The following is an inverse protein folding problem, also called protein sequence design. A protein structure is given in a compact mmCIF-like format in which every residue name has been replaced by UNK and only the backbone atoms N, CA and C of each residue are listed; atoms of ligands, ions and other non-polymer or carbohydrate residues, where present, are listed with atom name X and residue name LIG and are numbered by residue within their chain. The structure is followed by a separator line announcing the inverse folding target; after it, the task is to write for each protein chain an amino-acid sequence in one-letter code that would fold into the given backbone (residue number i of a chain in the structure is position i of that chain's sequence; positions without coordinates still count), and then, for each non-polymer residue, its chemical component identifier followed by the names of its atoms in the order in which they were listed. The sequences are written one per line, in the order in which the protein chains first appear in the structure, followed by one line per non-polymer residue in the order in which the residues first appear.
data_IF_287797135332
#
_entry.id   IF_287797135332
#
_cell.length_a   1.000
_cell.length_b   1.000
_cell.length_c   1.000
_cell.angle_alpha   90.00
_cell.angle_beta   90.00
_cell.angle_gamma   90.00
#
_symmetry.space_group_name_H-M   'P 1'
#
loop_
_entity.id
_entity.type
_entity.pdbx_description
1 polymer ?
#
# COMPACT_ATOMS: atom_id res chain seq x y z
N UNK A 1 -16.24 -20.88 -31.69
CA UNK A 1 -15.44 -19.71 -32.74
C UNK A 1 -14.70 -19.09 -31.83
N UNK A 2 -13.09 -19.27 -31.75
CA UNK A 2 -12.00 -18.50 -31.23
C UNK A 2 -12.07 -17.22 -31.88
N UNK A 3 -12.71 -16.07 -31.45
CA UNK A 3 -12.63 -14.47 -32.53
C UNK A 3 -10.87 -14.83 -32.24
N UNK A 4 -10.20 -13.95 -33.21
CA UNK A 4 -8.54 -14.57 -33.60
C UNK A 4 -9.04 -12.42 -32.92
N UNK A 5 -8.67 -12.27 -31.76
CA UNK A 5 -8.53 -11.32 -31.49
C UNK A 5 -7.16 -10.04 -32.44
N UNK A 6 -7.35 -9.39 -32.93
CA UNK A 6 -6.32 -8.88 -34.36
C UNK A 6 -5.29 -8.02 -33.70
N UNK A 7 -4.45 -8.54 -33.82
CA UNK A 7 -2.94 -8.11 -33.30
C UNK A 7 -2.62 -6.76 -34.10
N UNK A 8 -1.78 -5.24 -33.09
CA UNK A 8 -1.34 -4.63 -34.09
C UNK A 8 -0.23 -4.85 -34.36
N UNK A 9 0.47 -4.65 -35.64
CA UNK A 9 1.52 -4.86 -36.14
C UNK A 9 2.66 -4.53 -35.31
N UNK A 10 2.11 -3.09 -34.68
CA UNK A 10 3.54 -2.14 -33.98
C UNK A 10 2.42 -2.03 -32.36
N UNK A 11 2.61 -2.60 -31.95
CA UNK A 11 1.48 -2.95 -30.57
C UNK A 11 2.45 -1.58 -29.93
N UNK A 12 1.61 -0.47 -29.19
CA UNK A 12 1.42 0.16 -28.23
C UNK A 12 0.95 0.04 -27.12
N UNK A 13 1.61 0.54 -25.74
CA UNK A 13 1.09 0.27 -24.21
C UNK A 13 -0.28 1.17 -24.53
N UNK A 14 -1.16 0.37 -24.10
CA UNK A 14 -2.41 1.55 -23.45
C UNK A 14 -2.78 2.53 -22.55
N UNK A 15 -3.46 3.36 -22.37
CA UNK A 15 -3.89 4.76 -21.71
C UNK A 15 -3.50 4.11 -20.01
N UNK A 16 -2.52 4.97 -19.79
CA UNK A 16 -2.45 4.72 -18.09
C UNK A 16 -1.84 3.66 -17.52
N UNK A 17 -0.93 2.66 -18.26
CA UNK A 17 0.23 1.84 -17.95
C UNK A 17 1.49 2.28 -18.12
N UNK A 18 2.36 1.98 -17.05
CA UNK A 18 3.18 2.57 -16.68
C UNK A 18 4.34 1.09 -16.19
N UNK A 19 5.33 0.52 -17.06
CA UNK A 19 5.71 -0.49 -16.47
C UNK A 19 7.36 -0.07 -15.39
N UNK A 20 7.04 -0.41 -14.00
CA UNK A 20 7.89 -0.19 -12.73
C UNK A 20 9.03 -1.40 -12.74
N UNK A 21 8.89 -2.41 -13.25
CA UNK A 21 10.18 -3.15 -12.90
C UNK A 21 10.25 -4.31 -12.48
N UNK A 22 11.34 -4.91 -12.02
CA UNK A 22 11.55 -6.01 -10.93
C UNK A 22 10.39 -5.81 -9.64
N UNK A 23 10.03 -6.86 -9.26
CA UNK A 23 9.81 -6.90 -8.01
C UNK A 23 10.52 -7.51 -6.89
N UNK A 24 11.46 -6.67 -5.94
CA UNK A 24 12.56 -7.35 -5.83
C UNK A 24 11.74 -7.65 -4.26
N UNK A 25 11.61 -9.16 -4.00
CA UNK A 25 11.84 -10.04 -3.45
C UNK A 25 10.39 -10.31 -2.87
N UNK A 26 9.66 -11.39 -3.70
CA UNK A 26 8.83 -12.14 -3.23
C UNK A 26 8.45 -14.00 -3.00
N UNK A 27 8.41 -14.65 -2.16
CA UNK A 27 8.39 -16.11 -1.88
C UNK A 27 8.32 -16.85 -3.46
N UNK A 28 8.03 -16.10 -4.76
CA UNK A 28 7.87 -16.74 -5.29
C UNK A 28 8.85 -17.47 -6.23
N UNK A 29 8.93 -18.94 -6.79
CA UNK A 29 10.29 -19.83 -7.30
C UNK A 29 10.52 -19.07 -8.16
N UNK A 30 9.86 -18.16 -9.02
CA UNK A 30 10.38 -17.38 -10.07
C UNK A 30 10.60 -16.43 -9.97
N UNK A 31 11.39 -15.31 -10.40
CA UNK A 31 11.64 -13.57 -10.36
C UNK A 31 10.12 -12.70 -11.07
N UNK A 32 9.32 -11.95 -10.73
CA UNK A 32 8.24 -11.73 -11.31
C UNK A 32 8.22 -10.14 -11.64
N UNK A 33 8.05 -9.50 -12.29
CA UNK A 33 7.77 -8.15 -12.72
C UNK A 33 6.25 -7.49 -12.34
N UNK A 34 6.84 -6.27 -12.72
CA UNK A 34 5.40 -5.02 -12.19
C UNK A 34 4.90 -4.37 -13.27
N UNK A 35 3.76 -4.37 -13.94
CA UNK A 35 3.32 -3.27 -14.45
C UNK A 35 1.82 -2.75 -13.77
N UNK A 36 2.04 -1.54 -13.83
CA UNK A 36 0.97 -0.69 -13.03
C UNK A 36 -0.19 0.13 -14.23
N UNK A 37 -1.25 -0.24 -14.05
CA UNK A 37 -2.28 0.15 -14.60
C UNK A 37 -3.39 0.72 -13.62
N UNK A 38 -3.50 2.38 -14.40
CA UNK A 38 -4.60 3.24 -13.97
C UNK A 38 -4.31 2.79 -12.44
N UNK A 39 -3.09 2.67 -11.59
CA UNK A 39 -3.09 2.74 -10.44
C UNK A 39 -3.30 1.40 -9.57
N UNK A 40 -3.02 0.23 -10.24
CA UNK A 40 -3.50 -1.08 -9.91
C UNK A 40 -2.02 -1.78 -10.44
N UNK A 41 -1.04 -2.35 -9.45
CA UNK A 41 0.00 -3.76 -10.18
C UNK A 41 -0.76 -4.45 -10.60
N UNK A 42 -0.14 -5.40 -11.52
CA UNK A 42 -0.31 -6.57 -11.92
C UNK A 42 1.17 -7.38 -12.39
N UNK A 43 1.09 -8.54 -11.76
CA UNK A 43 2.17 -9.49 -11.44
C UNK A 43 2.51 -9.81 -12.95
N UNK A 44 3.34 -9.86 -13.35
CA UNK A 44 3.49 -10.34 -14.61
C UNK A 44 4.83 -11.44 -14.89
N UNK A 45 4.85 -12.48 -15.47
CA UNK A 45 6.71 -12.83 -15.63
C UNK A 45 7.23 -12.18 -16.47
N UNK A 46 8.58 -12.30 -16.77
CA UNK A 46 9.76 -11.70 -16.80
C UNK A 46 9.45 -11.22 -18.74
N UNK A 47 8.81 -12.59 -19.70
CA UNK A 47 8.86 -12.25 -20.59
C UNK A 47 7.67 -11.52 -20.81
N UNK A 48 6.53 -11.62 -20.84
CA UNK A 48 5.30 -10.50 -20.21
C UNK A 48 6.00 -8.92 -20.71
N UNK A 49 6.64 -8.80 -19.42
CA UNK A 49 7.03 -7.79 -18.78
C UNK A 49 8.11 -7.09 -20.10
N UNK A 50 8.75 -7.96 -20.50
CA UNK A 50 9.89 -7.35 -21.80
C UNK A 50 9.05 -7.07 -22.64
N UNK A 51 8.05 -8.32 -22.97
CA UNK A 51 7.26 -7.98 -24.16
C UNK A 51 6.68 -6.70 -24.20
N UNK A 52 5.73 -6.68 -23.49
CA UNK A 52 5.14 -4.82 -23.03
C UNK A 52 6.31 -3.66 -23.01
N UNK A 53 7.45 -4.03 -22.74
CA UNK A 53 8.70 -2.93 -22.38
C UNK A 53 8.95 -2.42 -24.47
N UNK A 54 8.58 -3.57 -25.02
CA UNK A 54 9.29 -3.38 -26.27
C UNK A 54 7.90 -2.78 -27.29
N UNK A 55 6.71 -2.93 -26.85
CA UNK A 55 5.85 -2.39 -27.50
C UNK A 55 5.38 -1.00 -27.34
N UNK A 56 6.39 -0.05 -28.16
CA UNK A 56 6.41 1.68 -27.76
C UNK A 56 5.34 1.78 -28.99
N UNK A 57 4.47 1.18 -29.90
CA UNK A 57 3.73 1.24 -31.09
C UNK A 57 4.96 2.03 -32.53
N UNK A 58 6.27 2.28 -31.87
CA UNK A 58 7.16 2.26 -33.49
C UNK A 58 8.12 0.65 -33.35
N UNK A 59 8.02 -0.38 -32.75
CA UNK A 59 8.56 -1.94 -33.26
C UNK A 59 7.58 -2.51 -33.16
N UNK A 60 8.03 -3.70 -34.73
CA UNK A 60 7.27 -4.44 -35.71
C UNK A 60 7.51 -6.04 -34.28
N UNK A 61 6.36 -6.65 -34.67
CA UNK A 61 6.27 -8.27 -33.72
C UNK A 61 8.06 -8.99 -34.12
N UNK A 62 8.42 -8.70 -35.30
CA UNK A 62 9.76 -9.28 -35.69
C UNK A 62 10.60 -8.37 -35.21
N UNK A 63 10.66 -7.48 -34.34
CA UNK A 63 11.75 -6.63 -34.00
C UNK A 63 11.46 -6.81 -32.83
N UNK A 64 10.32 -7.09 -32.22
CA UNK A 64 9.82 -7.48 -30.48
C UNK A 64 10.63 -8.99 -30.64
N UNK A 65 10.45 -10.11 -31.61
CA UNK A 65 10.64 -10.96 -31.43
C UNK A 65 12.61 -11.43 -31.28
N UNK A 66 13.25 -10.13 -32.19
CA UNK A 66 14.43 -10.66 -32.20
C UNK A 66 15.23 -9.82 -30.66
N UNK A 67 14.60 -8.65 -30.30
CA UNK A 67 14.63 -7.69 -29.27
C UNK A 67 14.39 -9.35 -27.77
N UNK A 68 13.40 -9.87 -27.73
CA UNK A 68 13.55 -11.04 -26.75
C UNK A 68 14.34 -11.95 -26.63
N UNK A 69 14.78 -12.65 -27.94
CA UNK A 69 15.48 -13.46 -27.82
C UNK A 69 17.03 -13.08 -28.00
N UNK A 70 17.16 -11.95 -27.99
CA UNK A 70 18.60 -10.89 -28.00
C UNK A 70 18.59 -10.87 -26.05
N UNK A 71 17.60 -10.59 -25.03
CA UNK A 71 17.86 -9.86 -24.54
C UNK A 71 17.36 -10.92 -23.01
N UNK A 72 16.65 -12.49 -23.58
CA UNK A 72 16.41 -13.63 -22.34
C UNK A 72 16.78 -14.87 -22.88
N UNK A 73 16.83 -16.01 -21.95
CA UNK A 73 16.98 -17.22 -22.63
C UNK A 73 16.15 -17.60 -23.29
N UNK A 74 15.08 -16.93 -23.64
CA UNK A 74 13.67 -17.16 -24.59
C UNK A 74 14.20 -17.33 -25.89
N UNK A 75 14.38 -18.12 -27.14
CA UNK A 75 13.70 -17.80 -28.67
C UNK A 75 12.59 -17.76 -28.41
N UNK A 76 11.95 -16.51 -29.33
CA UNK A 76 10.54 -16.18 -29.32
C UNK A 76 10.41 -15.77 -31.21
N UNK A 77 9.48 -16.51 -31.76
CA UNK A 77 9.45 -16.11 -33.11
C UNK A 77 8.09 -14.73 -33.06
N UNK A 78 8.24 -14.27 -34.06
CA UNK A 78 6.82 -13.19 -34.71
C UNK A 78 5.77 -13.32 -34.39
N UNK A 79 4.99 -14.64 -34.23
CA UNK A 79 3.91 -15.26 -34.67
C UNK A 79 3.76 -15.57 -33.03
N UNK A 80 4.69 -16.16 -32.08
CA UNK A 80 4.30 -16.43 -30.65
C UNK A 80 4.30 -15.16 -29.94
N UNK A 81 5.11 -13.78 -30.07
CA UNK A 81 4.92 -12.79 -29.67
C UNK A 81 3.34 -12.18 -29.97
N UNK A 82 2.78 -12.31 -30.67
CA UNK A 82 1.99 -11.90 -31.09
C UNK A 82 0.45 -12.59 -30.49
N UNK A 83 0.48 -14.10 -30.69
CA UNK A 83 -0.12 -15.03 -29.81
C UNK A 83 -0.06 -14.41 -28.00
N UNK A 84 1.12 -14.21 -27.34
CA UNK A 84 1.32 -13.91 -26.35
C UNK A 84 0.50 -12.54 -26.18
N UNK A 85 0.82 -11.58 -27.10
CA UNK A 85 -0.29 -10.65 -27.02
C UNK A 85 -1.66 -10.13 -26.87
N UNK A 86 -2.22 -11.40 -27.85
CA UNK A 86 -3.37 -11.34 -27.84
C UNK A 86 -3.94 -12.32 -27.27
N UNK A 87 -3.35 -13.06 -26.19
CA UNK A 87 -3.90 -14.22 -24.88
C UNK A 87 -3.37 -13.39 -23.94
N UNK A 88 -2.85 -12.91 -23.62
CA UNK A 88 -2.35 -12.04 -22.39
C UNK A 88 -2.45 -10.48 -22.24
N UNK A 89 -1.80 -9.70 -23.31
CA UNK A 89 -1.37 -8.61 -23.03
C UNK A 89 -2.85 -7.65 -23.45
N UNK A 90 -3.65 -7.98 -24.53
CA UNK A 90 -5.45 -7.25 -24.86
C UNK A 90 -5.88 -7.30 -23.69
N UNK A 91 -5.91 -8.75 -23.49
CA UNK A 91 -7.22 -8.90 -22.43
C UNK A 91 -7.03 -8.25 -21.13
N UNK A 92 -6.04 -8.37 -20.89
CA UNK A 92 -5.21 -7.17 -19.10
C UNK A 92 -5.33 -5.87 -20.02
N UNK A 93 -5.84 -5.38 -20.71
CA UNK A 93 -5.38 -3.62 -21.90
C UNK A 93 -4.24 -3.65 -21.37
N UNK A 94 -2.88 -4.08 -21.27
CA UNK A 94 -1.64 -3.60 -21.06
C UNK A 94 -0.87 -3.26 -22.37
N UNK A 95 -1.59 -3.93 -23.64
CA UNK A 95 -1.40 -3.50 -24.90
C UNK A 95 -3.02 -2.88 -25.70
N UNK A 96 -2.71 -1.91 -26.31
CA UNK A 96 -3.91 -0.97 -26.52
C UNK A 96 -4.19 -2.09 -28.15
N UNK A 97 -5.59 -2.23 -28.50
CA UNK A 97 -6.20 -3.03 -29.32
C UNK A 97 -5.59 -2.26 -30.71
N UNK A 98 -5.57 -2.88 -31.75
CA UNK A 98 -5.50 -2.38 -33.07
C UNK A 98 -6.24 -0.91 -33.26
N UNK A 99 -6.31 0.14 -33.67
CA UNK A 99 -6.89 1.12 -34.36
C UNK A 99 -8.24 0.32 -35.21
N UNK A 100 -9.49 0.63 -35.01
CA UNK A 100 -10.88 0.31 -35.97
C UNK A 100 -11.30 -1.49 -35.47
N UNK A 101 -10.08 -2.36 -34.49
CA UNK A 101 -10.74 -3.48 -33.74
C UNK A 101 -11.50 -3.16 -32.80
N UNK A 102 -12.52 -4.17 -33.04
CA UNK A 102 -13.79 -4.03 -32.07
C UNK A 102 -12.67 -3.95 -30.95
N UNK A 103 -13.24 -3.34 -29.68
CA UNK A 103 -13.11 -3.29 -28.17
C UNK A 103 -12.99 -4.93 -27.86
N UNK A 104 -11.88 -4.87 -27.36
CA UNK A 104 -11.73 -6.51 -26.81
C UNK A 104 -12.64 -6.27 -25.86
N UNK A 105 -13.27 -7.31 -25.57
CA UNK A 105 -14.29 -7.89 -24.17
C UNK A 105 -13.20 -7.26 -22.90
N UNK A 106 -13.69 -6.03 -22.20
CA UNK A 106 -12.84 -5.90 -21.12
C UNK A 106 -13.77 -6.95 -20.25
N UNK A 107 -12.03 -7.10 -19.84
CA UNK A 107 -12.54 -8.37 -18.71
C UNK A 107 -12.83 -7.84 -17.61
N UNK A 108 -14.54 -7.70 -17.28
CA UNK A 108 -15.16 -7.46 -16.09
C UNK A 108 -14.38 -7.37 -15.22
N UNK A 109 -13.23 -6.62 -14.53
CA UNK A 109 -12.76 -7.27 -13.36
C UNK A 109 -13.20 -7.62 -12.18
N UNK A 110 -13.30 -8.37 -11.83
CA UNK A 110 -13.80 -9.02 -10.55
C UNK A 110 -14.06 -7.78 -9.73
N UNK A 111 -15.09 -7.85 -8.94
CA UNK A 111 -16.10 -6.49 -8.55
C UNK A 111 -15.33 -6.36 -7.79
N UNK A 112 -14.67 -4.91 -6.76
CA UNK A 112 -13.72 -5.33 -5.51
C UNK A 112 -14.63 -5.69 -4.36
N UNK A 113 -14.10 -6.99 -4.06
CA UNK A 113 -14.45 -7.57 -2.80
C UNK A 113 -15.07 -6.77 -1.81
N UNK A 114 -16.09 -7.29 -0.84
CA UNK A 114 -16.73 -6.37 -0.34
C UNK A 114 -15.68 -5.79 0.76
N UNK A 115 -14.55 -6.59 1.13
CA UNK A 115 -12.88 -5.89 2.08
C UNK A 115 -11.60 -4.96 1.26
N UNK A 116 -12.62 -4.26 -0.08
CA UNK A 116 -11.42 -3.20 -0.68
C UNK A 116 -12.12 -1.95 -0.53
N UNK A 117 -11.51 -1.09 -0.19
CA UNK A 117 -11.46 0.04 0.08
C UNK A 117 -12.31 0.92 -0.62
N UNK A 118 -13.61 1.24 -0.81
CA UNK A 118 -14.45 1.80 -1.75
C UNK A 118 -14.48 3.51 -1.29
N UNK A 119 -14.41 4.35 -2.41
CA UNK A 119 -15.06 5.41 -2.63
C UNK A 119 -13.66 6.53 -2.37
N UNK A 120 -12.75 6.49 -2.61
CA UNK A 120 -11.64 6.80 -2.69
C UNK A 120 -10.98 8.05 -2.82
N UNK A 121 -11.36 9.21 -1.50
CA UNK A 121 -10.56 10.20 -2.27
C UNK A 121 -9.20 10.72 -2.06
N UNK A 122 -8.18 11.12 -2.81
CA UNK A 122 -6.95 11.93 -2.53
C UNK A 122 -7.36 12.95 -1.93
N UNK A 123 -6.61 13.08 -0.75
CA UNK A 123 -6.93 14.06 -0.06
C UNK A 123 -5.61 15.25 0.32
N UNK A 124 -4.78 14.62 0.43
CA UNK A 124 -3.32 15.35 0.47
C UNK A 124 -2.63 14.73 -0.80
N UNK A 125 -1.72 15.28 -1.71
CA UNK A 125 -0.63 15.25 -2.84
C UNK A 125 0.49 15.07 -2.38
N UNK A 126 1.71 14.44 -3.21
CA UNK A 126 3.24 14.35 -2.47
C UNK A 126 3.50 16.08 -2.33
N UNK A 127 2.98 16.88 -2.83
CA UNK A 127 3.69 18.17 -2.28
C UNK A 127 3.86 18.26 -1.17
N UNK A 128 2.43 18.39 -0.54
CA UNK A 128 2.23 17.69 1.10
C UNK A 128 3.33 16.76 2.06
N UNK A 129 3.24 15.84 1.57
CA UNK A 129 3.76 14.44 1.85
C UNK A 129 4.87 14.55 1.60
N UNK A 130 5.49 14.81 1.16
CA UNK A 130 6.72 14.24 0.64
C UNK A 130 8.02 15.75 1.84
N UNK A 131 7.41 16.76 2.03
CA UNK A 131 8.17 17.66 3.00
C UNK A 131 7.88 17.22 4.62
N UNK A 132 6.84 16.87 4.40
CA UNK A 132 6.45 15.80 6.12
C UNK A 132 7.26 14.50 6.74
N UNK A 133 7.04 13.65 5.49
CA UNK A 133 7.67 12.21 5.40
C UNK A 133 9.18 12.62 5.09
N UNK A 134 9.58 13.80 4.74
CA UNK A 134 11.44 13.66 5.06
C UNK A 134 11.65 14.58 6.00
N UNK A 135 11.03 15.13 6.98
CA UNK A 135 11.13 15.14 7.82
C UNK A 135 10.94 14.46 9.01
N UNK A 136 9.96 13.29 9.26
CA UNK A 136 9.72 12.77 10.08
C UNK A 136 10.55 10.82 9.63
N UNK A 137 11.31 11.34 8.65
CA UNK A 137 12.31 10.01 8.10
C UNK A 137 13.46 9.85 9.15
N UNK A 138 13.73 11.02 10.41
CA UNK A 138 14.64 10.55 11.35
C UNK A 138 14.24 9.97 12.69
N UNK A 139 12.96 9.38 12.43
CA UNK A 139 12.10 8.62 13.94
C UNK A 139 12.70 7.30 13.36
N UNK A 140 13.08 6.96 12.13
CA UNK A 140 12.85 5.10 11.81
C UNK A 140 14.51 5.27 11.70
N UNK A 141 15.38 5.91 12.18
CA UNK A 141 16.54 5.83 12.31
C UNK A 141 16.90 5.19 13.88
N UNK A 142 17.45 3.62 14.13
CA UNK A 142 17.56 2.66 14.63
C UNK A 142 17.81 3.51 16.61
N UNK A 143 18.47 4.25 16.39
CA UNK A 143 19.06 5.45 17.85
C UNK A 143 17.72 6.05 18.22
N UNK A 144 16.73 6.58 17.32
CA UNK A 144 15.27 7.34 17.79
C UNK A 144 14.50 6.02 17.93
N UNK A 145 14.41 4.97 17.39
CA UNK A 145 13.41 4.20 17.32
C UNK A 145 12.89 3.67 18.42
N UNK A 146 14.21 2.93 18.69
CA UNK A 146 14.55 2.27 20.03
C UNK A 146 13.88 2.50 21.08
N UNK A 147 14.64 3.66 21.62
CA UNK A 147 14.21 4.80 23.19
C UNK A 147 12.66 4.42 22.64
N UNK A 148 12.28 5.06 21.75
CA UNK A 148 10.49 5.74 21.43
C UNK A 148 9.74 4.33 21.85
N UNK A 149 10.07 3.30 20.95
CA UNK A 149 9.38 2.00 21.60
C UNK A 149 9.60 1.37 22.28
N UNK A 150 10.72 1.51 23.53
CA UNK A 150 11.07 1.33 24.68
C UNK A 150 10.41 2.01 25.72
N UNK A 151 10.19 3.28 25.77
CA UNK A 151 9.68 4.71 26.40
C UNK A 151 7.82 4.42 26.04
N UNK A 152 7.57 4.08 25.08
CA UNK A 152 6.40 3.62 24.62
C UNK A 152 5.56 2.35 25.25
N UNK A 153 6.80 1.21 25.39
CA UNK A 153 5.70 -0.09 25.74
C UNK A 153 6.07 0.03 27.93
N UNK A 154 6.73 1.03 27.81
CA UNK A 154 6.83 1.42 29.58
C UNK A 154 6.07 2.11 29.97
N UNK A 155 5.44 3.06 29.15
CA UNK A 155 4.09 4.24 29.62
C UNK A 155 2.93 3.08 29.67
N UNK A 156 2.42 2.33 28.31
CA UNK A 156 1.46 0.92 28.31
C UNK A 156 2.04 0.21 29.56
N UNK A 157 3.06 -0.33 29.91
CA UNK A 157 3.23 -1.01 30.97
C UNK A 157 2.70 -0.29 32.46
N UNK A 158 3.14 0.88 32.83
CA UNK A 158 2.66 1.33 33.73
C UNK A 158 1.12 1.85 33.83
N UNK A 159 0.24 2.21 32.96
CA UNK A 159 -0.65 2.49 32.41
C UNK A 159 -1.95 1.37 32.44
N UNK A 160 -1.40 0.50 32.35
CA UNK A 160 -2.08 -1.21 32.46
C UNK A 160 -2.23 -1.84 33.86
N UNK A 161 -0.73 -1.70 34.50
CA UNK A 161 -0.78 -2.88 35.36
C UNK A 161 -0.56 -2.30 36.57
N UNK A 162 -0.07 -0.88 36.81
CA UNK A 162 -0.02 0.19 38.02
C UNK A 162 -1.54 1.33 37.78
N UNK A 163 -1.32 2.02 36.75
CA UNK A 163 -2.41 3.23 36.91
C UNK A 163 -4.07 2.27 37.06
N UNK A 164 -4.23 1.75 35.85
CA UNK A 164 -5.65 1.28 35.65
C UNK A 164 -6.33 2.35 34.98
N UNK A 165 -7.01 1.90 34.47
CA UNK A 165 -8.17 2.10 33.43
C UNK A 165 -9.65 2.89 33.54
N UNK A 166 -9.84 3.15 35.30
CA UNK A 166 -10.87 3.24 35.58
C UNK A 166 -11.24 4.74 35.41
N UNK A 167 -10.33 5.68 36.32
CA UNK A 167 -10.55 6.79 36.13
C UNK A 167 -10.63 7.34 35.06
N UNK A 168 -9.93 6.81 34.06
CA UNK A 168 -9.81 7.39 32.72
C UNK A 168 -11.07 7.74 31.78
N UNK A 169 -11.42 6.24 31.73
CA UNK A 169 -13.29 5.41 31.62
C UNK A 169 -14.17 6.62 32.07
N UNK A 170 -14.11 7.02 33.26
CA UNK A 170 -15.23 7.83 34.26
C UNK A 170 -15.17 9.02 33.71
N UNK A 171 -13.80 9.78 33.23
CA UNK A 171 -13.54 11.22 33.11
C UNK A 171 -14.17 11.82 32.03
N UNK A 172 -13.94 10.80 30.89
CA UNK A 172 -14.40 11.00 29.29
C UNK A 172 -15.93 10.88 29.42
N UNK A 173 -16.79 11.07 30.61
CA UNK A 173 -18.27 10.65 31.08
C UNK A 173 -18.47 11.88 31.55
N UNK A 174 -17.62 12.82 32.70
CA UNK A 174 -18.52 13.36 33.14
C UNK A 174 -17.92 14.78 33.46
N UNK A 175 -16.51 14.90 32.19
CA UNK A 175 -15.82 16.43 31.64
C UNK A 175 -16.45 16.68 30.42
N UNK A 176 -17.42 17.83 30.68
CA UNK A 176 -17.73 18.42 29.29
C UNK A 176 -16.83 18.69 28.16
N UNK A 177 -16.93 18.38 27.13
CA UNK A 177 -15.94 18.59 25.56
C UNK A 177 -15.12 17.31 25.71
N UNK A 178 -14.57 16.28 26.92
CA UNK A 178 -13.70 15.67 26.59
C UNK A 178 -13.92 14.57 25.82
N UNK A 179 -15.06 14.17 25.23
CA UNK A 179 -16.06 12.78 24.36
C UNK A 179 -14.94 13.80 23.02
N UNK A 180 -15.98 14.56 22.71
CA UNK A 180 -15.75 15.55 21.23
C UNK A 180 -13.64 15.41 21.43
N UNK A 181 -13.04 15.77 22.04
CA UNK A 181 -11.62 16.16 22.14
C UNK A 181 -11.28 14.57 22.21
N UNK A 182 -11.70 13.64 22.64
CA UNK A 182 -10.77 12.38 22.22
C UNK A 182 -11.46 11.99 20.81
N UNK A 183 -12.60 12.19 20.49
CA UNK A 183 -12.69 12.16 18.71
C UNK A 183 -11.78 12.42 17.96
N UNK A 184 -11.58 13.86 18.14
CA UNK A 184 -10.62 14.66 17.60
C UNK A 184 -9.29 14.26 17.32
N UNK A 185 -8.85 14.10 18.19
CA UNK A 185 -7.23 12.82 18.97
C UNK A 185 -7.35 12.07 18.71
N UNK A 186 -8.80 11.15 17.93
CA UNK A 186 -8.56 10.17 17.35
C UNK A 186 -8.48 9.98 15.67
N UNK A 187 -9.17 11.39 15.31
CA UNK A 187 -9.17 11.82 13.92
C UNK A 187 -7.49 11.77 13.34
N UNK A 188 -6.84 12.61 14.66
CA UNK A 188 -5.62 13.40 14.05
C UNK A 188 -4.51 12.32 14.40
N UNK A 189 -4.64 11.18 15.05
CA UNK A 189 -3.63 9.98 15.58
C UNK A 189 -3.97 9.38 14.30
N UNK A 190 -5.20 9.36 13.73
CA UNK A 190 -5.34 8.35 12.07
C UNK A 190 -4.46 9.08 11.11
N UNK A 191 -4.78 10.44 11.23
CA UNK A 191 -4.30 11.00 10.31
C UNK A 191 -2.25 11.27 10.65
N UNK A 192 -2.05 10.99 11.62
CA UNK A 192 -0.46 11.06 11.77
C UNK A 192 0.01 9.24 12.10
N UNK A 193 -0.64 8.65 12.02
CA UNK A 193 -0.64 6.85 11.29
C UNK A 193 -0.38 6.95 10.01
N UNK A 194 -1.15 7.85 8.74
CA UNK A 194 -0.98 7.67 7.67
C UNK A 194 1.04 8.38 7.28
N UNK A 195 1.00 9.11 7.96
CA UNK A 195 2.24 9.81 7.98
C UNK A 195 3.85 8.51 8.07
N UNK A 196 2.59 8.02 9.26
CA UNK A 196 3.95 6.69 9.44
C UNK A 196 4.19 6.18 8.67
N UNK A 197 3.11 5.40 7.57
CA UNK A 197 3.65 4.60 6.58
C UNK A 197 4.41 5.49 5.92
N UNK A 198 3.92 6.73 5.29
CA UNK A 198 4.66 7.92 4.42
C UNK A 198 6.04 8.15 4.71
N UNK A 199 6.28 8.63 5.97
CA UNK A 199 7.86 8.25 6.41
C UNK A 199 8.36 7.09 6.47
N UNK A 200 7.72 6.01 6.85
CA UNK A 200 8.90 4.43 6.58
C UNK A 200 9.17 4.32 4.85
N UNK A 201 8.40 4.78 4.30
CA UNK A 201 8.70 4.57 2.84
C UNK A 201 9.72 5.32 2.55
N UNK A 202 9.81 6.49 2.74
CA UNK A 202 10.20 7.92 2.67
C UNK A 202 11.85 7.80 3.16
N UNK A 203 11.88 6.69 4.19
CA UNK A 203 13.34 6.41 4.68
C UNK A 203 13.91 4.61 4.20
N UNK A 204 12.86 4.53 3.61
CA UNK A 204 13.56 3.01 2.75
C UNK A 204 14.07 3.43 1.47
N UNK A 205 13.98 5.24 1.03
CA UNK A 205 14.31 5.57 -0.57
C UNK A 205 12.72 5.83 -1.21
N UNK A 206 11.26 5.32 -0.87
CA UNK A 206 10.44 5.18 -1.92
C UNK A 206 10.04 6.76 -1.42
N UNK A 207 8.45 6.68 -1.98
CA UNK A 207 7.45 7.90 -2.14
C UNK A 207 6.26 7.52 -2.18
N UNK A 208 5.47 7.83 -0.95
CA UNK A 208 3.84 8.31 -1.33
C UNK A 208 3.24 8.73 -2.06
N UNK A 209 2.49 8.32 -2.88
CA UNK A 209 1.87 9.03 -3.80
C UNK A 209 0.25 10.14 -3.51
N UNK A 210 -0.23 9.42 -2.79
CA UNK A 210 -1.54 10.06 -1.89
C UNK A 210 -1.40 9.96 -0.76
N UNK A 211 -2.29 10.71 0.27
CA UNK A 211 -2.93 10.42 1.95
C UNK A 211 -4.54 10.89 1.14
N UNK A 212 -5.53 10.22 1.73
CA UNK A 212 -6.83 10.13 1.52
C UNK A 212 -7.84 9.31 2.16
N UNK A 213 -8.93 9.57 2.27
CA UNK A 213 -9.93 8.96 2.67
C UNK A 213 -10.95 8.26 2.01
N UNK A 214 -10.97 7.13 2.31
CA UNK A 214 -12.33 6.09 1.87
C UNK A 214 -13.11 5.39 2.51
N UNK A 215 -13.80 4.46 2.29
CA UNK A 215 -15.42 3.92 3.18
C UNK A 215 -14.77 2.19 2.74
N UNK A 216 -14.73 2.30 4.23
CA UNK A 216 -13.91 0.36 4.35
C UNK A 216 -15.09 -0.22 4.23
N UNK A 217 -16.15 -0.97 4.08
CA UNK A 217 -17.38 -1.38 4.70
C UNK A 217 -18.68 -0.46 4.51
N UNK A 218 -18.55 0.01 5.94
CA UNK A 218 -19.31 1.42 5.89
C UNK A 218 -19.01 2.08 6.88
N UNK A 219 -17.57 2.55 7.43
CA UNK A 219 -17.03 2.60 7.98
C UNK A 219 -16.09 4.41 7.24
N UNK A 220 -15.55 5.15 7.57
CA UNK A 220 -14.43 6.22 6.79
C UNK A 220 -13.31 5.49 7.31
N UNK A 221 -12.40 5.15 6.53
CA UNK A 221 -11.08 4.88 7.09
C UNK A 221 -10.02 5.58 6.29
N UNK A 222 -9.12 6.03 6.89
CA UNK A 222 -7.74 7.03 5.80
C UNK A 222 -6.90 5.86 5.15
N UNK A 223 -6.20 6.36 4.20
CA UNK A 223 -5.44 5.33 3.42
C UNK A 223 -3.72 6.30 3.43
N UNK A 224 -3.06 5.66 2.92
CA UNK A 224 -1.49 5.84 2.45
C UNK A 224 -1.30 4.97 0.98
N UNK A 225 -1.45 5.97 0.10
CA UNK A 225 -1.06 5.30 -1.39
C UNK A 225 0.53 4.75 -1.23
N UNK A 226 0.97 3.82 -0.47
CA UNK A 226 2.65 3.40 -0.22
C UNK A 226 2.83 2.56 -1.77
N UNK A 227 2.19 2.46 -2.73
CA UNK A 227 3.08 1.53 -3.83
C UNK A 227 3.78 1.60 -4.28
N UNK A 228 4.59 2.45 -4.11
CA UNK A 228 5.91 2.53 -4.69
C UNK A 228 7.16 1.92 -3.85
N UNK A 229 6.21 1.24 -2.46
CA UNK A 229 7.42 -0.21 -1.44
C UNK A 229 7.59 -1.14 -2.51
N UNK A 230 6.68 -1.53 -3.67
CA UNK A 230 7.04 -2.77 -4.17
C UNK A 230 7.81 -3.11 -4.93
N UNK A 231 8.59 -1.66 -5.57
CA UNK A 231 9.81 -1.71 -6.15
C UNK A 231 10.93 -1.73 -4.81
N UNK A 232 10.98 -1.87 -3.06
CA UNK A 232 11.93 -1.96 -2.89
C UNK A 232 11.91 -2.97 -1.83
N UNK A 233 13.09 -3.53 -1.01
CA UNK A 233 13.05 -4.96 -0.44
C UNK A 233 12.15 -5.36 0.41
N UNK A 234 11.64 -6.46 0.60
CA UNK A 234 10.85 -7.36 1.56
C UNK A 234 10.39 -6.11 2.72
N UNK A 235 12.09 -5.98 4.14
CA UNK A 235 12.26 -5.23 5.17
C UNK A 235 11.51 -3.84 4.63
N UNK A 236 11.69 -3.16 3.73
CA UNK A 236 10.87 -1.54 3.44
C UNK A 236 9.39 -1.56 3.71
N UNK A 237 9.23 -3.02 3.03
CA UNK A 237 7.73 -3.05 2.89
C UNK A 237 7.03 -3.32 4.19
N UNK A 238 7.81 -4.33 4.88
CA UNK A 238 7.29 -4.60 6.29
C UNK A 238 7.29 -3.19 6.94
N UNK A 239 8.66 -2.83 6.70
CA UNK A 239 8.84 -1.43 8.16
C UNK A 239 7.54 -0.37 7.16
N UNK A 240 7.35 -0.16 6.15
CA UNK A 240 6.13 0.42 5.12
C UNK A 240 4.84 0.11 6.03
N UNK A 241 4.71 -1.10 6.20
CA UNK A 241 2.99 -1.42 7.06
C UNK A 241 3.16 -1.53 8.66
N UNK A 242 4.31 -1.48 9.30
CA UNK A 242 4.24 -1.14 10.47
C UNK A 242 4.57 0.33 10.76
N UNK A 243 4.69 1.29 9.73
CA UNK A 243 4.96 2.00 10.04
C UNK A 243 3.82 3.17 10.80
N UNK A 244 2.38 2.68 10.32
CA UNK A 244 1.12 3.27 10.71
C UNK A 244 1.35 2.78 12.57
N UNK A 245 1.38 1.97 12.80
CA UNK A 245 1.51 1.32 14.18
C UNK A 245 2.70 2.29 15.13
N UNK A 246 3.81 2.41 14.60
CA UNK A 246 4.94 3.07 15.26
C UNK A 246 4.51 4.55 15.35
N UNK A 247 3.86 5.40 14.30
CA UNK A 247 3.11 6.48 14.67
C UNK A 247 1.98 6.25 15.78
N UNK A 248 1.45 5.79 15.41
CA UNK A 248 0.42 5.66 17.10
C UNK A 248 0.88 5.25 18.46
N UNK A 249 2.31 4.65 18.51
CA UNK A 249 2.85 4.47 19.56
C UNK A 249 3.92 5.84 20.03
N UNK A 250 3.95 6.45 19.04
CA UNK A 250 4.50 8.05 19.43
C UNK A 250 3.21 8.72 19.60
N UNK A 251 1.93 8.91 19.24
CA UNK A 251 1.22 9.73 19.64
C UNK A 251 0.81 9.19 20.96
N UNK A 252 0.68 8.04 21.43
CA UNK A 252 0.32 7.57 22.75
C UNK A 252 1.35 8.15 23.75
N UNK A 253 2.17 7.85 23.24
CA UNK A 253 3.70 8.56 23.96
C UNK A 253 3.36 10.16 24.20
N UNK A 254 3.13 10.90 23.24
CA UNK A 254 2.52 12.20 23.52
C UNK A 254 1.59 12.71 24.47
N UNK A 255 0.13 11.69 24.15
CA UNK A 255 -0.76 11.80 25.38
C UNK A 255 -0.36 11.47 26.48
N UNK A 256 0.66 10.19 27.24
CA UNK A 256 0.92 10.48 28.36
C UNK A 256 2.22 11.02 28.97
N UNK A 257 2.58 11.72 28.16
CA UNK A 257 3.36 12.68 28.35
C UNK A 257 2.49 14.29 28.76
N UNK A 258 1.26 14.59 28.05
CA UNK A 258 0.22 15.50 28.22
C UNK A 258 -0.75 15.06 29.48
N UNK A 259 -0.92 14.09 29.60
CA UNK A 259 -1.45 13.39 31.20
C UNK A 259 -0.61 13.95 32.27
N UNK A 260 0.70 13.28 32.23
CA UNK A 260 1.91 13.75 32.97
C UNK A 260 2.04 15.22 33.78
N UNK A 261 1.20 16.08 32.62
CA UNK A 261 1.74 17.61 32.55
C UNK A 261 0.38 18.16 33.10
N UNK A 262 -0.54 17.58 32.88
CA UNK A 262 -2.54 18.50 32.88
C UNK A 262 -2.96 17.97 34.51
N UNK A 263 -2.94 16.18 34.83
CA UNK A 263 -3.60 14.95 35.08
C UNK A 263 -4.74 15.36 34.41
N UNK A 264 -4.88 15.34 33.46
CA UNK A 264 -6.44 14.71 32.62
C UNK A 264 -6.58 13.57 32.51
N UNK A 265 -7.09 12.90 33.55
CA UNK A 265 -7.57 11.82 32.71
C UNK A 265 -8.30 11.29 31.17
N UNK A 266 -9.14 11.66 31.19
CA UNK A 266 -9.87 11.74 29.95
C UNK A 266 -8.83 11.49 28.75
N UNK A 267 -7.28 12.36 28.77
CA UNK A 267 -6.39 11.70 27.74
C UNK A 267 -6.04 10.51 27.82
N UNK A 268 -5.83 9.46 28.60
CA UNK A 268 -5.17 8.09 28.27
C UNK A 268 -6.62 7.26 28.12
N UNK A 269 -8.03 7.68 28.10
CA UNK A 269 -9.28 7.12 27.57
C UNK A 269 -8.89 7.41 25.75
N UNK A 270 -8.28 7.97 24.92
CA UNK A 270 -7.37 8.13 23.82
C UNK A 270 -6.55 6.98 23.64
N UNK A 271 -5.93 6.74 24.30
CA UNK A 271 -4.38 5.51 24.35
C UNK A 271 -5.67 4.31 24.26
N UNK A 272 -6.33 4.36 24.85
CA UNK A 272 -7.22 2.79 25.31
C UNK A 272 -8.04 2.82 23.71
N UNK A 273 -8.72 3.65 22.95
CA UNK A 273 -9.17 3.48 21.62
C UNK A 273 -7.94 3.12 21.06
N UNK A 274 -7.01 3.84 21.01
CA UNK A 274 -5.77 3.86 19.87
C UNK A 274 -5.35 2.46 19.97
N UNK A 275 -5.20 1.87 21.25
CA UNK A 275 -4.87 0.30 21.30
C UNK A 275 -5.94 -1.14 20.90
N UNK A 276 -7.33 -0.49 21.26
CA UNK A 276 -8.24 -1.24 20.68
C UNK A 276 -8.25 -1.12 19.25
N UNK A 277 -7.93 0.09 18.48
CA UNK A 277 -7.97 0.36 17.06
C UNK A 277 -6.43 -0.82 16.51
N UNK A 278 -5.53 -0.65 17.32
CA UNK A 278 -4.28 -1.26 16.80
C UNK A 278 -4.81 -2.96 16.97
N UNK A 279 -5.31 -3.12 18.28
CA UNK A 279 -5.22 -5.12 18.45
C UNK A 279 -6.85 -5.21 17.15
N UNK A 280 -7.17 -4.53 16.58
CA UNK A 280 -8.68 -5.03 15.88
C UNK A 280 -7.88 -4.80 14.42
N UNK A 281 -6.69 -4.05 13.67
CA UNK A 281 -6.30 -3.83 12.81
C UNK A 281 -4.81 -4.74 12.76
N UNK A 282 -4.56 -5.65 13.71
CA UNK A 282 -3.40 -6.77 13.90
C UNK A 282 -4.45 -8.27 13.62
N UNK A 283 -6.21 -8.40 13.78
CA UNK A 283 -6.21 -9.34 13.32
C UNK A 283 -6.33 -9.04 11.58
N UNK A 284 -6.05 -10.94 11.09
CA UNK A 284 -5.78 -10.75 9.84
C UNK A 284 -7.11 -11.19 9.05
N UNK A 285 -8.13 -10.97 9.34
CA UNK A 285 -9.16 -11.59 8.76
C UNK A 285 -9.89 -10.22 7.83
N UNK A 286 -9.03 -9.27 7.98
CA UNK A 286 -9.70 -8.07 7.00
C UNK A 286 -8.17 -7.65 6.58
N UNK A 287 -8.20 -6.77 5.39
CA UNK A 287 -7.32 -5.99 4.63
C UNK A 287 -6.74 -5.21 5.28
N UNK A 288 -6.64 -4.85 6.30
CA UNK A 288 -5.88 -3.99 7.51
C UNK A 288 -4.30 -4.11 7.04
N UNK A 289 -3.22 -3.28 7.94
CA UNK A 289 -1.63 -2.67 7.99
C UNK A 289 -1.41 -3.88 8.60
N UNK A 290 -1.92 -5.01 9.53
CA UNK A 290 -1.44 -5.98 10.31
C UNK A 290 -1.82 -7.68 9.32
N UNK A 291 -2.54 -7.30 8.37
CA UNK A 291 -2.71 -8.21 7.36
C UNK A 291 -1.69 -8.18 6.10
N UNK A 292 -1.34 -6.94 5.63
CA UNK A 292 -0.39 -6.29 4.83
C UNK A 292 1.44 -6.89 5.58
N UNK A 293 1.37 -6.35 6.86
CA UNK A 293 2.29 -6.59 7.15
C UNK A 293 2.69 -7.84 7.47
N UNK A 294 1.79 -9.01 7.94
CA UNK A 294 1.75 -10.46 7.86
C UNK A 294 2.60 -11.16 6.22
N UNK A 295 1.19 -10.70 5.13
CA UNK A 295 1.55 -11.10 4.10
C UNK A 295 3.22 -10.74 3.75
N UNK A 296 3.59 -10.05 3.75
CA UNK A 296 4.81 -9.58 3.48
C UNK A 296 6.31 -10.05 4.11
N UNK A 297 6.00 -10.36 5.71
CA UNK A 297 6.90 -10.91 6.17
C UNK A 297 7.12 -12.67 6.01
N UNK A 298 5.07 -13.06 5.57
CA UNK A 298 5.61 -14.57 5.12
C UNK A 298 6.49 -14.34 3.40
N UNK A 299 6.14 -13.08 2.51
CA UNK A 299 6.31 -13.75 1.70
C UNK A 299 5.30 -13.86 0.34
N UNK A 300 4.17 -14.11 0.94
CA UNK A 300 3.26 -14.66 0.05
C UNK A 300 2.48 -13.59 -0.24
N UNK A 301 2.03 -13.48 -1.93
CA UNK A 301 0.90 -12.56 -2.38
C UNK A 301 -0.18 -12.71 -1.51
N UNK A 302 -1.03 -11.65 -1.93
CA UNK A 302 -2.81 -11.47 -1.26
C UNK A 302 -3.16 -12.38 -0.68
N UNK A 303 -3.29 -13.12 -0.08
CA UNK A 303 -4.07 -14.91 0.76
C UNK A 303 -5.30 -14.49 0.56
N UNK A 304 -5.88 -13.68 0.51
CA UNK A 304 -7.63 -12.93 0.54
C UNK A 304 -7.70 -13.00 -1.18
N UNK A 305 -7.08 -12.91 -1.85
CA UNK A 305 -7.50 -12.73 -3.17
C UNK A 305 -7.58 -14.32 -4.35
N UNK A 306 -7.30 -15.07 -3.29
CA UNK A 306 -7.59 -16.68 -3.86
C UNK A 306 -8.82 -17.33 -3.75
#
# INVERSE_FOLDING_TARGET
MIKTIAVPNRPVLADGVQLIGEFASGAFRNQQWLIEQNGHFIQVPELLYRIAQYANGERTLDEIASLITASTDWIATPEQVGTIIAAKLLPLMIVAPAVGAPAAPAVTRPLAGPLQLRLRTRVLGPRVIDPAANVFRFLHAPAVMIPLLIGAAAAHAWFYLVHGMVASIRDVAYVPGALAAVLGLLILAGVFHEFGHASALRYAGGRARSIGVGIYLIYPAFYTDTTDSYRLGRWARVRTDLGGFYFHAIFTLALFASYALSGQEWLLVTVLFIDAGIARQLLPFVRFDGYWALTDLLGIPDILSQ
#
